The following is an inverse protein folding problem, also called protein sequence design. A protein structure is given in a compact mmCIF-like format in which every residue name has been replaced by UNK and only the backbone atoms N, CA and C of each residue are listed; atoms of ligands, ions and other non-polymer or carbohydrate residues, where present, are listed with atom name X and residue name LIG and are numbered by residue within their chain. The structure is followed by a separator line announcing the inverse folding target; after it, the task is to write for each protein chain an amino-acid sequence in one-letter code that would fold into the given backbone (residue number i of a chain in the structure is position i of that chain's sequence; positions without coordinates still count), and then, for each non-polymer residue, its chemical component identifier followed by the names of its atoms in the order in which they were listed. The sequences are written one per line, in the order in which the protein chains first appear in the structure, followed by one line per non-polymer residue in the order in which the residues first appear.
data_IF_926056932666
#
_entry.id   IF_926056932666
#
_cell.length_a   1.000
_cell.length_b   1.000
_cell.length_c   1.000
_cell.angle_alpha   90.00
_cell.angle_beta   90.00
_cell.angle_gamma   90.00
#
_symmetry.space_group_name_H-M   'P 1'
#
loop_
_entity.id
_entity.type
_entity.pdbx_description
1 polymer ?
#
# COMPACT_ATOMS: atom_id res chain seq x y z
N UNK A 1 -3.49 0.19 -7.62
CA UNK A 1 -4.74 0.61 -6.76
C UNK A 1 -5.52 1.90 -7.32
N UNK A 2 -6.36 2.03 -6.86
CA UNK A 2 -7.29 3.51 -7.02
C UNK A 2 -7.61 4.06 -5.83
N UNK A 3 -7.93 5.20 -5.47
CA UNK A 3 -8.76 5.48 -4.23
C UNK A 3 -10.06 4.78 -3.86
N UNK A 4 -11.12 4.35 -5.38
CA UNK A 4 -12.17 3.79 -4.82
C UNK A 4 -11.75 2.50 -5.01
N UNK A 5 -10.84 1.77 -5.35
CA UNK A 5 -10.52 0.39 -5.42
C UNK A 5 -9.12 0.04 -5.18
N UNK A 6 -9.33 -0.02 -3.93
CA UNK A 6 -7.85 -0.16 -3.08
C UNK A 6 -7.95 -2.18 -2.95
N UNK A 7 -8.26 -3.24 -3.80
CA UNK A 7 -7.86 -4.30 -4.12
C UNK A 7 -6.49 -5.09 -3.12
N UNK A 8 -5.26 -4.26 -3.15
CA UNK A 8 -4.05 -4.26 -2.46
C UNK A 8 -4.62 -4.45 -1.00
N UNK A 9 -5.20 -3.49 -0.35
CA UNK A 9 -5.62 -3.86 1.07
C UNK A 9 -6.53 -5.14 1.20
N UNK A 10 -7.20 -5.14 0.73
CA UNK A 10 -8.04 -6.68 0.70
C UNK A 10 -6.96 -7.90 0.61
N UNK A 11 -6.46 -8.06 -0.38
CA UNK A 11 -5.85 -9.34 -0.56
C UNK A 11 -4.73 -9.29 -0.04
N UNK A 12 -3.69 -8.23 0.44
CA UNK A 12 -2.32 -8.42 0.95
C UNK A 12 -1.99 -7.92 2.31
N UNK A 13 -3.21 -7.13 3.24
CA UNK A 13 -3.54 -6.93 4.40
C UNK A 13 -4.64 -7.46 5.12
N UNK A 14 -6.28 -7.64 4.65
CA UNK A 14 -7.21 -7.94 5.56
C UNK A 14 -7.41 -9.62 5.62
N UNK A 15 -7.25 -10.19 4.26
CA UNK A 15 -7.28 -11.73 4.18
C UNK A 15 -5.96 -12.22 4.40
N UNK A 16 -5.08 -12.30 4.47
CA UNK A 16 -3.51 -13.02 5.41
C UNK A 16 -3.99 -12.75 7.33
N UNK A 17 -4.53 -11.18 7.45
CA UNK A 17 -4.66 -11.33 8.64
C UNK A 17 -5.69 -11.73 9.37
N UNK A 18 -6.75 -12.09 8.88
CA UNK A 18 -8.23 -12.74 9.20
C UNK A 18 -7.76 -14.06 8.65
N UNK A 19 -6.96 -14.79 8.09
CA UNK A 19 -6.49 -16.22 8.24
C UNK A 19 -6.08 -16.32 9.67
N UNK A 20 -4.94 -15.53 9.86
CA UNK A 20 -3.86 -15.97 10.81
C UNK A 20 -4.68 -15.49 11.84
N UNK A 21 -5.74 -14.28 12.19
CA UNK A 21 -6.74 -14.88 13.52
C UNK A 21 -7.26 -15.64 13.88
N UNK A 22 -7.54 -16.28 12.22
CA UNK A 22 -9.08 -17.15 12.79
C UNK A 22 -8.12 -18.74 13.28
N UNK A 23 -7.08 -18.58 12.41
CA UNK A 23 -6.14 -20.07 13.00
C UNK A 23 -5.48 -19.64 14.75
N UNK A 24 -5.30 -18.52 14.66
CA UNK A 24 -4.95 -18.46 16.63
C UNK A 24 -6.18 -19.02 17.34
N UNK A 25 -7.51 -18.38 16.88
CA UNK A 25 -8.14 -18.51 17.43
C UNK A 25 -9.41 -20.08 17.65
N UNK A 26 -8.50 -20.74 16.42
CA UNK A 26 -9.45 -22.29 16.14
C UNK A 26 -8.25 -22.90 17.28
N UNK A 27 -7.09 -22.51 17.51
CA UNK A 27 -5.85 -23.04 18.61
C UNK A 27 -6.31 -22.55 19.91
N UNK A 28 -6.38 -21.56 20.50
CA UNK A 28 -6.14 -20.97 21.20
C UNK A 28 -7.84 -20.46 21.91
N UNK A 29 -8.66 -20.66 21.12
CA UNK A 29 -10.27 -20.15 21.57
C UNK A 29 -10.42 -18.97 21.57
N UNK A 30 -9.58 -18.13 22.09
CA UNK A 30 -9.77 -16.37 21.80
C UNK A 30 -8.25 -15.65 21.26
N UNK A 31 -8.55 -14.91 20.14
CA UNK A 31 -7.54 -13.69 19.90
C UNK A 31 -7.96 -12.39 20.53
N UNK A 32 -6.69 -11.76 21.10
CA UNK A 32 -6.37 -10.38 20.68
C UNK A 32 -5.69 -9.27 19.73
N UNK A 33 -6.13 -8.56 18.96
CA UNK A 33 -5.53 -7.92 17.98
C UNK A 33 -5.25 -6.66 18.83
N UNK A 34 -4.09 -6.12 18.64
CA UNK A 34 -3.08 -5.18 18.90
C UNK A 34 -2.95 -4.23 17.79
N UNK A 35 -4.02 -3.20 17.92
CA UNK A 35 -3.34 -1.72 16.71
C UNK A 35 -3.27 -0.61 17.47
N UNK A 36 -2.14 -0.34 16.93
CA UNK A 36 -1.81 1.08 16.79
C UNK A 36 -2.70 2.69 16.43
N UNK A 37 -3.61 2.20 16.33
CA UNK A 37 -4.82 3.02 16.16
C UNK A 37 -5.27 4.17 16.53
N UNK A 38 -5.22 5.52 16.34
CA UNK A 38 -5.29 6.84 16.95
C UNK A 38 -7.07 7.49 16.60
N UNK A 39 -7.55 7.92 17.49
CA UNK A 39 -8.85 8.58 16.95
C UNK A 39 -8.63 10.31 16.12
N UNK A 40 -7.32 10.94 16.56
CA UNK A 40 -6.65 11.95 16.36
C UNK A 40 -6.64 11.79 14.43
N UNK A 41 -6.30 10.36 14.12
CA UNK A 41 -5.47 10.24 12.35
C UNK A 41 -6.95 10.55 11.34
N UNK A 42 -7.90 10.51 11.75
CA UNK A 42 -9.11 10.82 11.07
C UNK A 42 -10.02 11.26 11.60
N UNK A 43 -11.51 12.17 11.48
CA UNK A 43 -12.56 12.27 11.75
C UNK A 43 -13.59 10.62 11.78
N UNK A 44 -12.89 10.28 10.34
CA UNK A 44 -13.96 8.99 10.40
C UNK A 44 -13.40 7.70 11.18
N UNK A 45 -12.36 7.32 11.30
CA UNK A 45 -11.37 7.10 12.01
C UNK A 45 -11.97 7.24 13.59
N UNK A 46 -12.19 8.19 13.91
CA UNK A 46 -12.64 8.77 15.48
C UNK A 46 -14.18 7.83 15.57
N UNK A 47 -14.60 8.36 14.96
CA UNK A 47 -16.52 7.95 14.88
C UNK A 47 -16.64 6.22 14.62
N UNK A 48 -15.34 5.71 14.13
CA UNK A 48 -15.53 3.98 14.08
C UNK A 48 -15.28 3.62 15.36
N UNK A 49 -14.12 4.48 15.71
CA UNK A 49 -13.53 4.22 17.43
C UNK A 49 -14.67 4.25 18.34
N UNK A 50 -15.29 5.35 18.37
CA UNK A 50 -16.18 5.52 19.51
C UNK A 50 -17.48 4.78 19.19
N UNK A 51 -17.80 3.93 18.09
CA UNK A 51 -18.51 2.88 18.00
C UNK A 51 -18.44 1.71 18.36
N UNK A 52 -17.47 1.97 18.65
CA UNK A 52 -15.93 0.28 19.02
C UNK A 52 -16.02 0.51 20.61
N UNK A 53 -16.15 1.55 20.94
CA UNK A 53 -15.66 2.03 22.68
C UNK A 53 -17.17 1.92 23.24
N UNK A 54 -17.92 1.83 22.38
CA UNK A 54 -19.62 1.61 23.06
C UNK A 54 -19.87 0.20 23.04
N UNK A 55 -19.06 -0.47 22.21
CA UNK A 55 -19.42 -2.00 22.25
C UNK A 55 -18.23 -2.67 22.99
N UNK A 56 -17.50 -2.20 24.38
CA UNK A 56 -16.73 -2.52 24.43
C UNK A 56 -17.18 -4.28 25.71
N UNK A 57 -16.41 -5.38 25.19
CA UNK A 57 -17.15 -6.49 26.22
C UNK A 57 -16.18 -6.37 27.96
N UNK A 58 -15.36 -6.27 27.70
CA UNK A 58 -14.28 -5.87 28.61
C UNK A 58 -13.31 -4.69 28.77
N UNK A 59 -12.99 -4.37 30.02
CA UNK A 59 -12.41 -2.83 29.97
C UNK A 59 -10.91 -2.83 28.77
N UNK A 60 -11.43 -1.81 27.97
CA UNK A 60 -10.49 -1.55 26.59
C UNK A 60 -10.43 -2.51 25.81
N UNK A 61 -11.28 -3.84 25.62
CA UNK A 61 -11.16 -4.61 24.92
C UNK A 61 -12.56 -4.34 23.81
N UNK A 62 -12.39 -4.24 22.67
CA UNK A 62 -13.75 -4.32 21.60
C UNK A 62 -13.52 -5.80 21.02
N UNK A 63 -15.13 -5.54 20.20
CA UNK A 63 -15.33 -6.90 19.61
C UNK A 63 -14.66 -6.72 18.32
N UNK A 64 -14.12 -7.93 17.34
CA UNK A 64 -13.60 -7.18 16.50
C UNK A 64 -15.25 -7.71 15.10
N UNK A 65 -15.34 -6.51 14.52
CA UNK A 65 -16.74 -6.88 14.01
C UNK A 65 -16.80 -7.83 12.96
N UNK A 66 -15.60 -8.22 12.31
CA UNK A 66 -15.44 -9.36 11.15
C UNK A 66 -15.33 -10.79 11.63
N UNK A 67 -14.55 -10.69 12.86
CA UNK A 67 -13.99 -11.98 13.32
C UNK A 67 -14.58 -12.63 14.69
N UNK A 68 -15.66 -13.53 14.57
CA UNK A 68 -15.81 -14.05 15.84
C UNK A 68 -14.81 -14.68 17.28
N UNK A 69 -14.91 -14.18 18.36
CA UNK A 69 -13.77 -14.54 19.35
C UNK A 69 -12.90 -13.51 19.00
N UNK A 70 -12.56 -13.02 18.26
CA UNK A 70 -11.56 -12.03 18.26
C UNK A 70 -11.84 -10.40 19.08
N UNK A 71 -10.89 -9.99 19.92
CA UNK A 71 -10.78 -8.80 20.14
C UNK A 71 -9.94 -8.03 20.11
N UNK A 72 -10.29 -6.51 19.96
CA UNK A 72 -9.42 -5.61 19.61
C UNK A 72 -9.08 -4.87 20.71
N UNK A 73 -7.78 -4.48 20.82
CA UNK A 73 -7.26 -3.65 21.58
C UNK A 73 -6.38 -2.56 21.13
N UNK A 74 -6.59 -1.39 21.81
CA UNK A 74 -6.08 0.17 21.15
C UNK A 74 -5.48 0.96 22.34
N UNK A 75 -4.08 0.54 22.66
CA UNK A 75 -3.08 1.00 23.49
C UNK A 75 -3.33 2.69 23.65
N UNK A 76 -3.08 3.31 22.63
CA UNK A 76 -3.07 4.73 22.34
C UNK A 76 -4.02 5.12 21.41
N UNK A 77 -4.95 5.16 21.92
CA UNK A 77 -6.26 5.18 21.23
C UNK A 77 -6.46 6.72 21.20
N UNK A 78 -6.28 7.35 22.58
CA UNK A 78 -6.53 8.66 22.64
C UNK A 78 -5.02 9.82 21.86
N UNK A 79 -4.21 9.09 21.74
CA UNK A 79 -2.93 9.78 21.67
C UNK A 79 -3.42 10.80 20.66
N UNK A 80 -2.81 11.95 20.66
CA UNK A 80 -2.42 13.23 19.64
C UNK A 80 -1.14 12.82 18.75
N UNK A 81 -0.66 13.41 17.97
CA UNK A 81 0.24 13.07 17.34
C UNK A 81 1.71 13.17 17.78
N UNK A 82 1.75 14.62 18.78
CA UNK A 82 2.83 15.08 19.67
C UNK A 82 3.19 13.98 20.95
N UNK A 83 2.13 13.46 21.17
CA UNK A 83 2.55 11.99 21.97
C UNK A 83 3.00 10.93 21.85
N UNK A 84 3.07 11.00 20.11
CA UNK A 84 3.45 9.41 19.79
C UNK A 84 5.22 9.74 19.57
N UNK A 85 5.09 10.96 18.85
CA UNK A 85 6.69 12.03 18.66
C UNK A 85 7.35 11.86 19.73
N UNK A 86 6.34 12.59 21.07
CA UNK A 86 7.15 12.61 22.40
C UNK A 86 7.58 11.27 22.84
N UNK A 87 7.14 10.17 23.00
CA UNK A 87 7.25 8.68 23.35
C UNK A 87 8.49 8.77 22.59
N UNK A 88 8.27 8.51 21.30
CA UNK A 88 9.48 7.83 20.24
C UNK A 88 10.54 8.57 20.66
N UNK A 89 10.65 9.48 20.34
CA UNK A 89 12.13 10.45 21.14
C UNK A 89 12.77 9.93 22.83
N UNK A 90 11.87 9.47 23.62
CA UNK A 90 12.35 9.63 25.09
C UNK A 90 12.44 8.32 25.27
N UNK A 91 11.88 7.15 24.72
CA UNK A 91 11.88 5.78 24.27
C UNK A 91 12.74 4.59 23.47
N UNK A 92 13.79 4.59 23.85
CA UNK A 92 14.18 3.39 23.09
C UNK A 92 13.68 2.49 21.97
N UNK A 93 13.64 2.09 21.23
CA UNK A 93 13.01 1.10 20.37
C UNK A 93 13.56 -0.19 20.56
N UNK A 94 12.71 -1.07 20.47
CA UNK A 94 13.46 -2.85 21.01
C UNK A 94 14.34 -3.03 20.11
N UNK A 95 14.07 -2.22 18.98
CA UNK A 95 15.17 -3.24 17.43
C UNK A 95 16.59 -2.78 17.22
N UNK A 96 16.72 -1.62 18.20
CA UNK A 96 18.04 -1.03 18.00
C UNK A 96 17.95 -0.25 16.27
N UNK A 97 17.29 0.38 16.40
CA UNK A 97 17.71 1.73 15.28
C UNK A 97 17.13 2.38 16.17
N UNK A 98 17.56 4.16 15.27
CA UNK A 98 17.37 5.51 16.21
C UNK A 98 15.83 5.82 15.93
N UNK A 99 15.09 6.39 16.87
CA UNK A 99 13.93 6.63 16.46
C UNK A 99 14.30 8.37 15.96
N UNK A 100 15.18 8.66 15.89
CA UNK A 100 15.49 9.93 15.52
C UNK A 100 15.84 9.62 13.60
N UNK A 101 16.22 8.58 13.01
CA UNK A 101 16.14 9.03 11.97
C UNK A 101 15.18 8.27 11.38
N UNK A 102 14.18 8.18 12.14
CA UNK A 102 12.47 7.76 11.66
C UNK A 102 11.97 9.18 11.68
N UNK A 103 12.36 10.28 12.65
CA UNK A 103 11.93 11.59 12.24
C UNK A 103 11.96 12.58 11.29
N UNK A 104 14.07 12.17 10.80
CA UNK A 104 14.11 12.54 9.88
C UNK A 104 13.80 12.34 8.48
N UNK A 105 13.53 10.68 8.11
CA UNK A 105 12.14 10.46 7.14
C UNK A 105 11.25 10.97 6.99
N UNK A 106 10.50 11.01 7.98
CA UNK A 106 8.93 12.26 7.91
C UNK A 106 9.62 13.53 7.51
N UNK A 107 10.42 14.18 8.19
CA UNK A 107 10.90 15.39 8.08
C UNK A 107 10.82 15.62 6.40
N UNK A 108 11.91 14.64 5.98
CA UNK A 108 12.47 14.78 4.72
C UNK A 108 10.84 14.61 3.14
N UNK A 109 10.08 14.11 3.70
CA UNK A 109 9.07 13.62 3.39
C UNK A 109 7.54 14.67 3.34
N UNK A 110 7.66 16.15 4.33
CA UNK A 110 6.90 16.93 4.61
C UNK A 110 7.31 18.16 3.20
N UNK A 111 6.71 18.41 2.52
CA UNK A 111 6.22 19.76 1.26
C UNK A 111 7.41 21.14 1.90
N UNK A 112 6.93 21.44 3.26
CA UNK A 112 8.03 22.73 4.11
C UNK A 112 9.03 22.00 4.54
N UNK A 113 9.51 20.83 4.62
CA UNK A 113 10.34 20.66 6.09
C UNK A 113 10.11 20.98 7.22
N UNK A 114 8.68 20.73 7.18
CA UNK A 114 8.26 20.50 8.61
C UNK A 114 8.28 19.78 9.72
N UNK A 115 8.56 19.89 10.97
CA UNK A 115 8.55 19.12 12.11
C UNK A 115 7.41 18.57 11.91
N UNK A 116 6.96 16.97 11.94
CA UNK A 116 6.13 16.34 12.61
C UNK A 116 5.28 16.59 14.01
N UNK A 117 5.90 17.43 14.89
CA UNK A 117 5.47 17.86 16.09
C UNK A 117 4.65 18.87 16.06
N UNK A 118 5.13 19.78 14.73
CA UNK A 118 4.27 20.99 14.66
C UNK A 118 2.60 20.33 13.61
N UNK A 119 1.88 19.75 14.16
CA UNK A 119 0.25 19.84 13.09
C UNK A 119 -0.94 20.62 13.44
N UNK A 120 -0.52 21.66 12.32
CA UNK A 120 -2.26 22.25 11.91
C UNK A 120 -2.77 21.32 11.80
N UNK A 121 -3.79 21.09 12.04
CA UNK A 121 -4.97 20.10 12.78
C UNK A 121 -5.46 20.44 10.78
N UNK A 122 -5.59 21.42 9.99
CA UNK A 122 -5.79 21.06 8.94
C UNK A 122 -5.08 19.97 7.82
N UNK A 123 -4.03 19.77 8.43
CA UNK A 123 -3.46 18.81 7.44
C UNK A 123 -3.24 17.52 7.86
N UNK A 124 -3.37 16.36 6.38
CA UNK A 124 -3.67 15.08 7.36
C UNK A 124 -2.44 14.88 7.74
N UNK A 125 -2.47 14.21 8.80
CA UNK A 125 -0.78 13.47 9.67
C UNK A 125 0.38 13.49 9.36
N UNK A 126 0.27 13.01 7.71
CA UNK A 126 1.68 12.60 7.13
C UNK A 126 1.66 12.96 6.40
N UNK A 127 1.14 14.17 5.42
CA UNK A 127 1.45 14.90 4.02
C UNK A 127 0.82 13.22 3.10
N UNK A 128 1.21 13.54 1.78
CA UNK A 128 1.49 12.41 1.27
C UNK A 128 2.34 11.04 1.41
N UNK A 129 3.10 10.86 2.34
CA UNK A 129 3.93 10.27 2.85
C UNK A 129 3.75 8.94 2.69
N UNK A 130 4.03 7.86 2.32
CA UNK A 130 3.64 6.36 2.09
C UNK A 130 4.86 5.47 2.26
N UNK A 131 5.13 5.39 3.71
CA UNK A 131 6.40 4.05 3.97
C UNK A 131 5.61 2.64 4.15
N UNK A 132 6.47 1.70 3.11
CA UNK A 132 6.21 0.68 3.56
C UNK A 132 5.42 -0.21 2.21
N UNK A 133 5.09 0.51 1.43
CA UNK A 133 4.03 0.03 -0.23
C UNK A 133 5.12 0.56 -0.96
N UNK A 134 6.31 0.58 -1.42
CA UNK A 134 6.91 1.19 -2.21
C UNK A 134 5.74 1.02 -4.43
N UNK A 135 5.12 0.00 -4.38
CA UNK A 135 4.62 0.46 -5.32
C UNK A 135 3.14 0.83 -5.49
N UNK A 136 2.81 1.65 -4.28
CA UNK A 136 1.43 2.73 -4.04
C UNK A 136 1.16 3.29 -4.89
N UNK A 137 0.52 4.07 -5.58
CA UNK A 137 -0.30 4.59 -6.70
C UNK A 137 -1.30 5.26 -5.82
N UNK A 138 -1.52 5.05 -4.82
CA UNK A 138 -2.87 5.96 -4.01
C UNK A 138 -2.59 7.35 -4.01
N UNK A 139 -1.20 7.67 -4.06
CA UNK A 139 -0.45 9.27 -3.60
C UNK A 139 0.01 9.26 -5.47
N UNK A 140 0.35 10.43 -6.07
CA UNK A 140 0.67 10.94 -7.04
C UNK A 140 2.45 10.88 -7.41
N UNK A 141 3.18 11.32 -6.47
CA UNK A 141 4.39 10.70 -5.98
C UNK A 141 4.57 9.98 -4.78
N UNK A 142 5.81 9.56 -4.86
CA UNK A 142 6.50 9.12 -3.47
C UNK A 142 7.50 10.05 -3.19
N UNK A 143 6.88 10.98 -2.15
CA UNK A 143 7.64 11.73 -1.69
C UNK A 143 8.56 11.56 -0.60
N UNK A 144 8.28 10.52 0.02
CA UNK A 144 9.37 10.23 0.83
C UNK A 144 10.45 9.32 0.08
N UNK A 145 10.59 8.23 -1.15
CA UNK A 145 11.29 7.66 -1.11
C UNK A 145 12.39 8.50 -2.49
N UNK A 146 12.10 9.34 -3.13
CA UNK A 146 12.75 10.74 -3.79
C UNK A 146 13.05 11.48 -2.99
N UNK A 147 12.94 12.10 -1.64
CA UNK A 147 13.63 12.80 -0.66
C UNK A 147 14.90 11.45 -0.19
N UNK A 148 14.45 10.74 0.29
CA UNK A 148 15.70 9.41 0.59
C UNK A 148 17.03 9.20 -0.53
N UNK A 149 16.38 9.49 -1.52
CA UNK A 149 17.40 9.32 -3.08
C UNK A 149 18.38 10.55 -3.16
N UNK A 150 17.29 11.59 -3.03
CA UNK A 150 18.20 13.13 -2.98
C UNK A 150 18.69 13.22 -1.97
N UNK A 151 18.78 13.24 -0.73
CA UNK A 151 19.22 13.71 0.20
C UNK A 151 20.28 12.54 0.76
N UNK A 152 20.97 11.08 0.00
CA UNK A 152 21.90 10.31 0.43
C UNK A 152 22.14 9.69 -0.57
N UNK A 153 23.35 9.56 -1.25
CA UNK A 153 23.80 8.95 -2.32
C UNK A 153 24.22 7.47 -1.81
N UNK A 154 23.95 6.76 -0.55
CA UNK A 154 23.91 5.60 -0.25
C UNK A 154 22.40 5.07 -0.49
N UNK A 155 21.85 5.89 -0.89
CA UNK A 155 20.42 5.37 -1.40
C UNK A 155 20.09 5.35 -3.22
N UNK A 156 21.12 6.20 -4.09
CA UNK A 156 20.85 6.07 -5.16
C UNK A 156 20.29 4.33 -5.79
N UNK A 157 20.46 3.56 -5.32
CA UNK A 157 20.46 1.96 -5.85
C UNK A 157 18.74 1.85 -5.59
N UNK A 158 18.05 2.57 -4.91
CA UNK A 158 16.31 2.85 -5.14
C UNK A 158 15.86 3.28 -6.16
N UNK A 159 16.76 4.31 -6.89
CA UNK A 159 16.25 5.03 -8.36
C UNK A 159 15.50 3.86 -9.30
N UNK A 160 15.82 2.68 -9.48
CA UNK A 160 14.93 1.85 -10.33
C UNK A 160 13.62 1.77 -9.96
N UNK A 161 13.63 1.07 -8.56
CA UNK A 161 12.10 0.70 -7.87
C UNK A 161 11.09 2.36 -7.52
N UNK A 162 11.84 3.56 -7.46
CA UNK A 162 10.98 5.09 -8.09
C UNK A 162 10.73 5.06 -9.40
N UNK A 163 11.49 4.57 -10.25
CA UNK A 163 11.00 5.06 -11.62
C UNK A 163 10.28 3.62 -11.74
N UNK A 164 10.15 3.11 -11.42
CA UNK A 164 9.22 1.71 -12.12
C UNK A 164 7.44 1.79 -11.24
N UNK A 165 7.92 2.99 -10.23
CA UNK A 165 6.72 2.59 -9.50
C UNK A 165 5.77 4.11 -9.69
N UNK A 166 6.45 4.75 -10.57
CA UNK A 166 6.38 6.54 -11.07
C UNK A 166 5.60 5.90 -12.65
N UNK A 167 6.14 4.72 -13.09
CA UNK A 167 5.58 4.52 -14.44
C UNK A 167 4.46 3.33 -14.33
N UNK A 168 3.90 2.97 -13.02
CA UNK A 168 2.81 2.25 -12.81
C UNK A 168 1.80 3.14 -12.27
N UNK A 169 1.53 4.45 -12.32
CA UNK A 169 0.53 5.47 -11.66
C UNK A 169 -0.39 4.99 -12.95
N UNK A 170 -1.34 4.92 -12.64
CA UNK A 170 -2.76 5.21 -13.52
C UNK A 170 -3.06 6.45 -14.28
N UNK A 171 -2.16 7.65 -13.63
CA UNK A 171 -2.71 8.91 -14.31
C UNK A 171 -1.49 8.84 -15.66
N UNK A 172 -0.88 8.57 -15.91
CA UNK A 172 0.21 8.63 -16.92
C UNK A 172 0.18 7.35 -17.37
N UNK A 173 -0.69 6.62 -17.71
CA UNK A 173 -1.09 5.11 -18.36
C UNK A 173 -1.84 5.37 -19.67
N UNK A 174 -1.12 5.09 -20.62
CA UNK A 174 -1.66 4.81 -21.89
C UNK A 174 -2.72 3.93 -21.95
N UNK A 175 -4.04 4.54 -22.53
CA UNK A 175 -5.26 3.20 -22.34
C UNK A 175 -4.86 2.45 -23.67
N UNK A 176 -4.60 2.25 -24.32
CA UNK A 176 -3.86 1.36 -25.57
C UNK A 176 -3.45 0.24 -24.64
N UNK A 177 -3.03 0.16 -23.46
CA UNK A 177 -1.65 -0.84 -22.54
C UNK A 177 -2.90 -1.88 -22.26
N UNK A 178 -4.47 -0.81 -22.25
CA UNK A 178 -5.29 -1.88 -21.29
C UNK A 178 -6.02 -2.47 -22.39
N UNK A 179 -6.76 -4.04 -22.52
CA UNK A 179 -7.55 -4.37 -22.79
C UNK A 179 -9.36 -4.15 -22.82
N UNK A 180 -9.90 -3.77 -23.84
CA UNK A 180 -10.93 -3.02 -24.01
C UNK A 180 -12.36 -3.96 -23.36
N UNK A 181 -12.25 -5.05 -23.35
CA UNK A 181 -12.85 -6.17 -22.43
C UNK A 181 -12.48 -6.21 -20.58
N UNK A 182 -13.47 -6.31 -19.72
CA UNK A 182 -13.16 -6.74 -18.26
C UNK A 182 -12.70 -8.03 -18.19
N UNK A 183 -12.17 -8.42 -16.56
CA UNK A 183 -11.58 -9.65 -16.54
C UNK A 183 -12.93 -11.14 -17.05
N UNK A 184 -14.10 -10.41 -16.66
CA UNK A 184 -16.06 -11.26 -17.12
C UNK A 184 -15.53 -11.42 -18.73
N UNK A 185 -14.78 -10.87 -19.74
CA UNK A 185 -14.80 -10.98 -21.16
C UNK A 185 -15.78 -10.01 -21.49
N UNK A 186 -17.11 -9.38 -20.84
CA UNK A 186 -17.68 -8.41 -21.22
C UNK A 186 -17.19 -6.94 -21.39
N UNK A 187 -17.50 -6.30 -22.50
CA UNK A 187 -17.54 -4.92 -22.31
C UNK A 187 -18.35 -4.07 -21.61
N UNK A 188 -18.01 -2.86 -20.86
CA UNK A 188 -18.83 -2.04 -19.92
C UNK A 188 -17.95 -0.94 -20.20
N UNK A 189 -19.72 0.20 -20.79
CA UNK A 189 -19.73 1.22 -20.91
C UNK A 189 -20.13 2.00 -19.78
N UNK A 190 -19.82 3.81 -19.45
CA UNK A 190 -20.45 3.97 -18.68
C UNK A 190 -20.87 5.69 -19.29
N UNK A 191 -21.43 6.19 -18.69
CA UNK A 191 -21.94 7.53 -19.46
C UNK A 191 -21.36 8.50 -18.44
N UNK A 192 -20.33 9.32 -18.74
CA UNK A 192 -19.65 10.37 -18.18
C UNK A 192 -20.08 11.94 -18.65
N UNK A 193 -20.87 12.58 -17.76
CA UNK A 193 -21.23 14.05 -18.29
C UNK A 193 -19.88 15.03 -18.57
N UNK A 194 -20.29 15.58 -19.81
CA UNK A 194 -18.78 16.22 -20.71
C UNK A 194 -18.64 17.75 -19.61
N UNK A 195 -19.74 18.25 -19.22
CA UNK A 195 -19.55 19.72 -17.94
C UNK A 195 -20.50 19.27 -17.02
N UNK A 196 -20.03 19.82 -15.48
CA UNK A 196 -20.56 19.82 -14.48
C UNK A 196 -22.18 20.11 -14.69
N UNK A 197 -22.91 21.00 -15.48
CA UNK A 197 -24.02 21.87 -15.33
C UNK A 197 -24.94 21.26 -16.70
N UNK A 198 -24.00 20.45 -17.62
CA UNK A 198 -24.83 20.24 -18.98
C UNK A 198 -25.24 18.65 -18.81
N UNK A 199 -26.35 18.83 -19.51
CA UNK A 199 -27.19 17.27 -19.31
C UNK A 199 -26.34 16.55 -21.32
N UNK A 200 -25.53 16.79 -21.48
CA UNK A 200 -24.59 16.28 -22.58
C UNK A 200 -23.90 14.75 -21.55
N UNK A 201 -23.64 13.77 -22.40
CA UNK A 201 -23.02 12.32 -21.57
C UNK A 201 -22.26 11.98 -22.64
N UNK A 202 -21.46 11.75 -22.20
CA UNK A 202 -20.45 11.32 -23.82
C UNK A 202 -20.21 9.31 -22.89
N UNK A 203 -20.40 8.90 -23.94
CA UNK A 203 -20.01 7.35 -23.80
C UNK A 203 -18.84 6.81 -23.94
N UNK A 204 -18.04 6.50 -22.53
CA UNK A 204 -17.09 5.97 -22.35
C UNK A 204 -16.89 4.78 -21.98
N UNK A 205 -15.64 3.83 -22.16
CA UNK A 205 -15.39 2.47 -21.90
C UNK A 205 -14.58 2.21 -20.63
N UNK A 206 -15.13 1.42 -19.99
CA UNK A 206 -13.95 0.87 -18.71
C UNK A 206 -12.71 -0.32 -19.16
N UNK A 207 -11.74 0.30 -19.61
CA UNK A 207 -10.74 -0.76 -19.57
C UNK A 207 -10.80 -1.99 -19.14
N UNK A 208 -10.16 -3.23 -18.82
CA UNK A 208 -9.85 -4.35 -18.43
C UNK A 208 -8.60 -4.37 -18.14
N UNK A 209 -8.01 -5.51 -17.96
CA UNK A 209 -6.61 -5.63 -17.66
C UNK A 209 -5.93 -5.33 -18.64
N UNK A 210 -4.27 -5.09 -18.08
CA UNK A 210 -3.39 -5.22 -18.85
C UNK A 210 -3.67 -6.17 -20.39
N UNK A 211 -3.13 -5.67 -21.23
CA UNK A 211 -2.86 -6.49 -22.50
C UNK A 211 -1.51 -7.54 -22.35
N UNK A 212 -0.95 -8.53 -22.39
CA UNK A 212 -0.09 -9.08 -22.58
C UNK A 212 1.50 -8.81 -22.88
N UNK A 213 1.73 -7.91 -24.22
CA UNK A 213 2.71 -7.12 -23.90
C UNK A 213 3.17 -6.54 -22.36
N UNK A 214 2.20 -5.92 -22.04
CA UNK A 214 2.15 -4.51 -21.42
C UNK A 214 2.95 -5.60 -19.81
N UNK A 215 1.73 -6.79 -19.82
CA UNK A 215 2.15 -7.49 -18.56
C UNK A 215 3.46 -8.11 -18.18
N UNK A 216 4.52 -8.63 -19.92
CA UNK A 216 5.20 -8.75 -19.93
C UNK A 216 6.62 -7.89 -20.12
N UNK A 217 6.43 -7.09 -20.58
CA UNK A 217 7.27 -5.08 -20.08
C UNK A 217 7.09 -4.79 -18.51
N UNK A 218 6.24 -5.10 -18.03
CA UNK A 218 6.31 -4.95 -15.91
C UNK A 218 6.86 -6.04 -16.12
N UNK A 219 6.81 -7.31 -16.42
CA UNK A 219 7.47 -8.34 -15.18
C UNK A 219 8.80 -8.41 -15.55
N UNK A 220 9.70 -7.88 -16.81
CA UNK A 220 11.00 -7.45 -17.36
C UNK A 220 11.24 -6.56 -16.46
N UNK A 221 11.15 -5.21 -16.56
CA UNK A 221 11.19 -4.02 -15.58
C UNK A 221 11.35 -4.31 -14.29
N UNK A 222 10.14 -5.27 -13.66
CA UNK A 222 10.56 -5.38 -12.20
C UNK A 222 11.55 -5.97 -12.04
N UNK A 223 12.23 -7.18 -12.79
CA UNK A 223 13.05 -8.42 -12.77
C UNK A 223 14.48 -7.57 -12.77
N UNK A 224 14.78 -6.96 -13.64
CA UNK A 224 15.08 -5.52 -14.18
C UNK A 224 15.97 -5.22 -12.81
N UNK A 225 15.02 -3.67 -12.20
CA UNK A 225 15.06 -3.50 -11.02
C UNK A 225 15.17 -4.22 -9.89
N UNK A 226 15.27 -5.59 -9.90
CA UNK A 226 15.19 -6.94 -8.88
C UNK A 226 17.40 -7.21 -8.98
N UNK A 227 17.31 -7.16 -10.39
CA UNK A 227 19.17 -7.51 -10.39
C UNK A 227 20.20 -6.15 -10.07
N UNK A 228 19.27 -5.13 -10.62
CA UNK A 228 19.81 -3.53 -10.29
C UNK A 228 20.13 -3.24 -8.65
N UNK A 229 19.01 -3.73 -7.74
CA UNK A 229 19.09 -3.63 -6.30
C UNK A 229 19.95 -4.69 -5.87
N UNK A 230 19.83 -6.05 -6.44
CA UNK A 230 20.80 -6.66 -5.39
C UNK A 230 22.19 -6.53 -5.89
N UNK A 231 22.53 -5.64 -6.88
CA UNK A 231 23.70 -5.31 -7.47
C UNK A 231 24.39 -4.18 -7.03
N UNK A 232 23.86 -3.20 -6.49
CA UNK A 232 24.10 -1.89 -6.21
C UNK A 232 23.56 -1.47 -4.69
N UNK A 233 22.96 -2.20 -4.03
CA UNK A 233 22.13 -1.82 -2.77
C UNK A 233 23.28 -2.44 -2.01
N UNK A 234 22.61 -2.04 -0.50
CA UNK A 234 23.60 -2.65 0.64
C UNK A 234 23.76 -4.04 0.30
N UNK A 235 24.81 -4.68 1.33
CA UNK A 235 23.85 -5.93 1.57
C UNK A 235 22.90 -6.34 2.45
N UNK A 236 22.48 -6.17 2.84
CA UNK A 236 20.66 -6.56 3.54
C UNK A 236 19.43 -7.04 2.51
N UNK A 237 20.09 -6.34 1.03
CA UNK A 237 19.11 -6.13 0.11
C UNK A 237 19.75 -7.21 -1.35
N UNK A 238 20.95 -7.67 -0.76
CA UNK A 238 21.33 -8.45 -1.47
C UNK A 238 21.00 -9.60 -2.29
N UNK A 239 20.27 -10.15 -1.41
CA UNK A 239 19.17 -11.55 -1.04
C UNK A 239 17.77 -11.09 -1.43
N UNK A 240 16.99 -9.97 -2.15
CA UNK A 240 15.82 -9.16 -2.22
C UNK A 240 15.68 -9.72 -3.43
N UNK A 241 14.04 -10.46 -2.89
CA UNK A 241 13.00 -10.97 -3.89
C UNK A 241 12.44 -9.86 -4.12
N UNK A 242 12.40 -9.51 -5.59
CA UNK A 242 10.93 -9.11 -5.39
C UNK A 242 9.60 -9.14 -6.48
N UNK A 243 10.01 -10.30 -7.17
CA UNK A 243 9.22 -11.81 -7.37
C UNK A 243 10.09 -12.44 -7.48
N UNK A 244 9.61 -13.72 -6.28
CA UNK A 244 10.62 -15.02 -6.45
C UNK A 244 10.05 -15.79 -7.41
N UNK A 245 10.82 -17.01 -7.27
CA UNK A 245 10.84 -18.07 -8.64
C UNK A 245 9.15 -18.91 -8.42
N UNK A 246 8.93 -19.23 -7.58
CA UNK A 246 7.53 -19.59 -7.30
C UNK A 246 6.31 -18.73 -7.86
N UNK A 247 6.19 -17.68 -7.64
CA UNK A 247 5.69 -16.57 -8.30
C UNK A 247 6.06 -16.44 -10.01
N UNK A 248 6.80 -16.15 -10.69
CA UNK A 248 7.30 -16.64 -11.92
C UNK A 248 6.19 -18.12 -12.28
N UNK A 249 6.88 -19.26 -11.71
CA UNK A 249 5.75 -20.19 -12.02
C UNK A 249 4.37 -19.80 -11.98
N UNK A 250 3.83 -19.58 -11.26
CA UNK A 250 2.36 -19.09 -11.37
C UNK A 250 2.07 -18.12 -11.94
N UNK A 251 2.95 -16.89 -12.60
CA UNK A 251 2.02 -16.07 -13.41
C UNK A 251 2.37 -16.46 -14.70
N UNK A 252 3.50 -17.49 -15.24
CA UNK A 252 3.43 -18.52 -16.12
C UNK A 252 2.46 -19.71 -16.46
N UNK A 253 2.52 -20.01 -15.25
CA UNK A 253 0.80 -20.91 -15.00
C UNK A 253 -0.53 -19.79 -15.67
N UNK A 254 -0.63 -18.43 -14.93
CA UNK A 254 -1.85 -18.06 -15.32
C UNK A 254 -1.94 -17.83 -16.53
N UNK A 255 -0.64 -17.34 -17.04
CA UNK A 255 -0.77 -16.89 -18.49
C UNK A 255 -1.35 -18.26 -19.49
N UNK A 256 -0.72 -19.20 -19.37
CA UNK A 256 -0.65 -20.15 -20.19
C UNK A 256 -2.08 -21.05 -20.06
N UNK A 257 -2.37 -21.30 -19.05
CA UNK A 257 -4.26 -22.16 -18.27
C UNK A 257 -4.92 -21.20 -18.08
N UNK A 258 -4.81 -20.17 -17.23
CA UNK A 258 -6.23 -19.23 -16.92
C UNK A 258 -6.50 -18.13 -17.96
N UNK A 259 -5.39 -17.80 -19.01
CA UNK A 259 -5.76 -16.95 -19.84
C UNK A 259 -5.59 -17.29 -21.84
N UNK A 260 -5.50 -18.52 -21.42
CA UNK A 260 -4.39 -19.30 -22.96
C UNK A 260 -3.86 -17.66 -23.73
N UNK A 261 -3.21 -17.28 -23.33
CA UNK A 261 -1.95 -16.85 -23.80
C UNK A 261 -0.90 -16.74 -24.11
N UNK A 262 -0.47 -18.19 -24.97
CA UNK A 262 0.78 -18.49 -25.16
C UNK A 262 0.94 -18.73 -26.92
N UNK A 263 2.08 -17.98 -26.79
CA UNK A 263 2.80 -18.59 -28.03
C UNK A 263 4.26 -19.32 -27.18
N UNK A 264 3.70 -20.84 -27.09
CA UNK A 264 4.89 -22.09 -26.49
C UNK A 264 6.03 -22.14 -27.04
N UNK A 265 6.62 -20.70 -27.33
CA UNK A 265 8.00 -20.54 -28.02
C UNK A 265 8.61 -20.64 -26.44
N UNK A 266 9.89 -21.73 -26.58
CA UNK A 266 11.07 -22.09 -25.68
C UNK A 266 11.55 -21.20 -24.29
N UNK A 267 11.34 -20.94 -23.41
CA UNK A 267 11.98 -19.92 -22.27
C UNK A 267 13.54 -19.37 -23.48
N UNK A 268 12.83 -18.10 -23.47
CA UNK A 268 13.84 -16.79 -23.61
C UNK A 268 14.37 -16.42 -22.19
#
# INVERSE_FOLDING_TARGET
PRHKFRWCTERLKINPSNRFIREVVKASGEAIVVLGTRKAESSVRARSMNRQEERRIRDSLSPNASLPNSLVYTPIESWSNDDVWMYLMQVENPWGYQNRDLLTMYQGASEDGECPLVVDTTTPSCGDSRFGCWVCTLVDEDKSMTAMIQNDQDKEWMQPLLDLRNQLDPKREDRESRDFRRMSGFVQLYHRRVEKDSDEREESMIRGPYIQSKREEWLRRVLEAQTWVRSHGPELVRDLELVSMAELEEIRRIWVIDKHEVEDALPR
#
